data_IF_026882486931
#
_entry.id   IF_026882486931
#
_cell.length_a   1.000
_cell.length_b   1.000
_cell.length_c   1.000
_cell.angle_alpha   90.00
_cell.angle_beta   90.00
_cell.angle_gamma   90.00
#
_symmetry.space_group_name_H-M   'P 1'
#
loop_
_entity.id
_entity.type
_entity.pdbx_description
1 polymer ?
#
# COMPACT_ATOMS: atom_id res chain seq x y z
N UNK A 1 -5.55 4.36 -47.30
CA UNK A 1 -5.37 3.07 -46.19
C UNK A 1 -4.85 4.07 -44.83
N UNK A 2 -5.01 3.66 -44.26
CA UNK A 2 -4.35 4.39 -42.76
C UNK A 2 -3.91 2.86 -41.97
N UNK A 3 -2.79 3.03 -42.12
CA UNK A 3 -1.80 2.50 -41.00
C UNK A 3 -1.51 2.38 -39.98
N UNK A 4 -2.85 1.58 -39.27
CA UNK A 4 -3.00 1.16 -37.70
C UNK A 4 -1.39 0.82 -37.08
N UNK A 5 -0.99 1.88 -37.02
CA UNK A 5 0.70 1.58 -36.10
C UNK A 5 0.24 0.78 -34.79
N UNK A 6 0.40 -0.15 -34.75
CA UNK A 6 0.63 -1.40 -33.96
C UNK A 6 1.69 -1.13 -32.81
N UNK A 7 1.11 0.09 -31.62
CA UNK A 7 2.03 0.02 -30.81
C UNK A 7 2.71 -1.49 -29.76
N UNK A 8 3.85 -1.78 -29.79
CA UNK A 8 3.90 -2.91 -28.83
C UNK A 8 3.60 -2.93 -27.44
N UNK A 9 3.33 -3.79 -26.89
CA UNK A 9 2.39 -3.67 -25.47
C UNK A 9 2.99 -3.14 -24.45
N UNK A 10 2.77 -2.36 -23.76
CA UNK A 10 2.88 -2.12 -22.56
C UNK A 10 2.65 -2.93 -20.82
N UNK A 11 4.38 -3.66 -21.07
CA UNK A 11 4.34 -4.68 -20.01
C UNK A 11 3.88 -4.05 -18.38
N UNK A 12 4.82 -2.55 -18.18
CA UNK A 12 4.67 -2.25 -16.68
C UNK A 12 2.60 -2.35 -16.10
N UNK A 13 1.69 -2.60 -17.42
CA UNK A 13 0.40 -2.61 -17.18
C UNK A 13 -0.08 -4.47 -16.11
N UNK A 14 1.04 -5.08 -16.50
CA UNK A 14 0.99 -6.38 -15.74
C UNK A 14 0.39 -7.46 -17.01
N UNK A 15 -0.37 -8.51 -16.61
CA UNK A 15 -1.57 -9.26 -17.22
C UNK A 15 -2.66 -8.20 -17.02
N UNK A 16 -3.30 -7.98 -18.40
CA UNK A 16 -4.55 -7.21 -18.51
C UNK A 16 -5.47 -8.42 -18.45
N UNK A 17 -6.54 -8.07 -18.10
CA UNK A 17 -7.61 -8.65 -17.99
C UNK A 17 -8.94 -7.54 -18.55
N UNK A 18 -9.66 -8.47 -19.51
CA UNK A 18 -10.42 -7.04 -20.37
C UNK A 18 -11.73 -7.30 -19.61
N UNK A 19 -12.54 -6.29 -20.07
CA UNK A 19 -14.00 -5.74 -19.17
C UNK A 19 -14.94 -7.62 -19.32
N UNK A 20 -14.50 -7.95 -20.99
CA UNK A 20 -15.79 -9.02 -21.66
C UNK A 20 -15.09 -10.55 -20.91
N UNK A 21 -14.40 -10.32 -19.66
CA UNK A 21 -13.53 -11.58 -19.82
C UNK A 21 -14.20 -12.76 -18.60
N UNK A 22 -14.66 -13.74 -19.39
CA UNK A 22 -16.05 -14.35 -18.30
C UNK A 22 -15.60 -15.42 -17.40
N UNK A 23 -14.46 -15.07 -17.15
CA UNK A 23 -13.94 -16.15 -16.35
C UNK A 23 -13.87 -17.77 -16.26
N UNK A 24 -13.26 -18.30 -14.97
CA UNK A 24 -13.46 -19.90 -15.46
C UNK A 24 -14.50 -20.19 -14.92
N UNK A 25 -15.00 -21.54 -14.69
CA UNK A 25 -16.34 -22.16 -14.19
C UNK A 25 -15.38 -22.66 -13.23
N UNK A 26 -16.11 -22.96 -12.01
CA UNK A 26 -15.42 -23.29 -10.54
C UNK A 26 -15.48 -24.81 -10.66
N UNK A 27 -16.19 -25.63 -11.20
CA UNK A 27 -16.25 -27.18 -11.48
C UNK A 27 -15.52 -27.27 -12.11
N UNK A 28 -14.56 -26.57 -12.77
CA UNK A 28 -12.71 -26.85 -13.25
C UNK A 28 -11.58 -27.31 -12.10
N UNK A 29 -11.79 -26.26 -11.07
CA UNK A 29 -10.84 -26.37 -9.64
C UNK A 29 -11.56 -27.35 -8.93
N UNK A 30 -10.48 -26.81 -8.10
CA UNK A 30 -10.63 -27.81 -6.14
C UNK A 30 -10.81 -25.64 -5.64
N UNK A 31 -11.66 -25.97 -4.96
CA UNK A 31 -12.06 -24.51 -3.60
C UNK A 31 -12.35 -25.33 -2.68
N UNK A 32 -12.69 -24.31 -1.16
CA UNK A 32 -13.00 -25.07 0.29
C UNK A 32 -14.29 -25.42 -0.15
N UNK A 33 -15.16 -26.55 0.15
CA UNK A 33 -16.58 -26.92 0.18
C UNK A 33 -17.41 -26.18 0.79
N UNK A 34 -17.43 -25.24 1.85
CA UNK A 34 -17.72 -24.16 2.35
C UNK A 34 -18.24 -23.11 1.90
N UNK A 35 -17.66 -22.53 0.82
CA UNK A 35 -17.83 -21.77 -0.51
C UNK A 35 -18.56 -22.45 -1.48
N UNK A 36 -19.51 -23.39 -1.33
CA UNK A 36 -20.49 -23.76 -2.44
C UNK A 36 -21.43 -22.95 -2.60
N UNK A 37 -21.89 -22.47 -3.86
CA UNK A 37 -22.79 -21.45 -4.20
C UNK A 37 -22.76 -19.99 -3.72
N UNK A 38 -21.31 -19.86 -3.44
CA UNK A 38 -21.32 -18.34 -2.55
C UNK A 38 -20.35 -17.58 -3.64
N UNK A 39 -19.46 -18.39 -4.79
CA UNK A 39 -18.55 -18.01 -5.63
C UNK A 39 -19.70 -17.86 -7.22
N UNK A 40 -19.32 -17.30 -7.85
CA UNK A 40 -19.82 -17.14 -9.58
C UNK A 40 -18.43 -17.61 -10.26
N UNK A 41 -17.61 -17.30 -10.33
CA UNK A 41 -16.45 -17.58 -11.26
C UNK A 41 -15.15 -17.59 -10.87
N UNK A 42 -14.31 -18.15 -11.57
CA UNK A 42 -12.76 -17.84 -11.01
C UNK A 42 -12.14 -16.88 -11.99
N UNK A 43 -11.48 -15.78 -11.37
CA UNK A 43 -11.00 -14.59 -11.90
C UNK A 43 -9.75 -15.06 -12.82
N UNK A 44 -8.79 -15.57 -11.37
CA UNK A 44 -7.49 -15.70 -11.83
C UNK A 44 -7.34 -16.90 -10.71
N UNK A 45 -6.82 -18.15 -11.83
CA UNK A 45 -6.75 -19.31 -10.68
C UNK A 45 -5.02 -18.97 -9.96
N UNK A 46 -4.93 -19.79 -8.86
CA UNK A 46 -4.02 -19.44 -7.77
C UNK A 46 -2.78 -19.74 -8.83
N UNK A 47 -2.24 -20.94 -9.90
CA UNK A 47 -0.93 -21.25 -10.53
C UNK A 47 -1.17 -19.72 -11.35
N UNK A 48 -1.75 -19.06 -12.29
CA UNK A 48 -1.31 -17.65 -12.70
C UNK A 48 -0.86 -16.84 -11.78
N UNK A 49 -1.66 -16.91 -10.52
CA UNK A 49 -0.69 -16.05 -9.59
C UNK A 49 0.25 -16.19 -9.28
N UNK A 50 0.61 -17.46 -8.56
CA UNK A 50 2.30 -17.91 -8.68
C UNK A 50 3.81 -17.38 -9.95
N UNK A 51 2.70 -17.72 -11.10
CA UNK A 51 3.51 -17.11 -11.94
C UNK A 51 3.83 -15.70 -12.67
N UNK A 52 2.80 -15.51 -12.11
CA UNK A 52 3.00 -14.13 -11.79
C UNK A 52 3.76 -13.45 -11.28
N UNK A 53 3.64 -13.77 -9.73
CA UNK A 53 4.64 -13.58 -8.93
C UNK A 53 6.35 -13.73 -8.78
N UNK A 54 6.47 -15.01 -9.40
CA UNK A 54 7.51 -15.50 -9.75
C UNK A 54 8.37 -14.37 -11.07
N UNK A 55 7.94 -14.20 -12.03
CA UNK A 55 8.18 -12.91 -13.32
C UNK A 55 8.59 -11.36 -11.95
N UNK A 56 7.76 -11.29 -11.28
CA UNK A 56 7.67 -9.65 -10.60
C UNK A 56 8.88 -9.46 -9.54
N UNK A 57 9.16 -11.41 -8.73
CA UNK A 57 10.60 -11.63 -7.85
C UNK A 57 11.61 -11.09 -8.81
N UNK A 58 11.76 -11.55 -10.52
CA UNK A 58 12.76 -11.54 -10.89
C UNK A 58 13.09 -10.03 -11.44
N UNK A 59 12.24 -9.05 -11.62
CA UNK A 59 11.72 -8.22 -12.31
C UNK A 59 12.27 -6.98 -10.77
N UNK A 60 12.34 -7.22 -9.73
CA UNK A 60 12.32 -6.44 -8.40
C UNK A 60 13.81 -6.59 -8.30
N UNK A 61 14.53 -7.64 -8.34
CA UNK A 61 15.65 -8.75 -8.11
C UNK A 61 16.72 -8.01 -8.97
N UNK A 62 16.29 -7.69 -10.30
CA UNK A 62 16.50 -6.85 -11.58
C UNK A 62 16.85 -5.33 -10.86
N UNK A 63 16.13 -4.56 -10.80
CA UNK A 63 16.23 -3.29 -10.43
C UNK A 63 16.80 -3.03 -8.85
N UNK A 64 16.89 -3.55 -8.14
CA UNK A 64 16.70 -3.17 -6.66
C UNK A 64 17.52 -4.02 -6.03
N UNK A 65 18.49 -5.27 -6.66
CA UNK A 65 19.01 -6.69 -5.78
C UNK A 65 20.39 -6.05 -5.39
N UNK A 66 20.64 -4.97 -5.51
CA UNK A 66 21.96 -4.77 -5.19
C UNK A 66 22.21 -3.54 -3.55
N UNK A 67 21.20 -4.16 -2.91
CA UNK A 67 20.82 -3.15 -1.93
C UNK A 67 20.02 -3.93 -1.11
N UNK A 68 20.09 -3.36 0.56
CA UNK A 68 19.70 -4.07 1.44
C UNK A 68 17.73 -3.39 1.13
N UNK A 69 17.02 -4.84 0.89
CA UNK A 69 15.26 -4.36 0.85
C UNK A 69 14.73 -4.53 1.84
N UNK A 70 13.67 -3.67 2.27
CA UNK A 70 12.79 -3.90 3.48
C UNK A 70 11.71 -3.65 2.41
N UNK A 71 10.58 -5.19 2.75
CA UNK A 71 9.66 -5.40 2.07
C UNK A 71 8.25 -5.12 3.47
N UNK A 72 7.39 -3.88 2.98
CA UNK A 72 6.40 -3.32 4.06
C UNK A 72 4.86 -4.04 3.52
N UNK A 73 4.35 -4.85 4.37
CA UNK A 73 3.35 -5.52 3.72
C UNK A 73 2.25 -4.90 4.57
N UNK A 74 1.41 -4.71 3.66
CA UNK A 74 0.21 -3.73 4.14
C UNK A 74 -0.99 -4.99 4.57
N UNK A 75 -1.53 -5.11 5.88
CA UNK A 75 -2.43 -6.30 6.07
C UNK A 75 -4.08 -5.99 6.51
N UNK A 76 -5.03 -6.31 5.91
CA UNK A 76 -4.47 -7.66 6.00
C UNK A 76 -4.65 -8.24 4.47
N UNK A 77 -5.11 -7.88 3.70
CA UNK A 77 -4.91 -8.31 2.23
C UNK A 77 -4.02 -9.02 1.42
N UNK A 78 -3.09 -7.99 1.72
CA UNK A 78 -1.40 -8.11 0.85
C UNK A 78 -0.82 -9.41 2.19
N UNK A 79 -1.32 -10.15 2.96
CA UNK A 79 -0.36 -11.17 3.44
C UNK A 79 0.05 -12.03 2.62
N UNK A 80 -0.72 -12.45 1.65
CA UNK A 80 -0.38 -13.84 1.17
C UNK A 80 0.33 -13.45 0.31
N UNK A 81 0.14 -12.66 -0.54
CA UNK A 81 1.16 -12.14 -1.92
C UNK A 81 2.38 -11.85 -1.26
N UNK A 82 2.53 -11.14 -0.18
CA UNK A 82 3.44 -10.71 0.00
C UNK A 82 4.57 -11.83 0.71
N UNK A 83 3.77 -13.12 1.16
CA UNK A 83 4.50 -14.01 1.55
C UNK A 83 5.56 -15.11 0.61
N UNK A 84 4.25 -14.60 -0.70
CA UNK A 84 4.84 -15.41 -1.93
C UNK A 84 5.95 -15.13 -2.75
N UNK A 85 6.07 -13.48 -2.75
CA UNK A 85 6.46 -13.03 -3.23
C UNK A 85 8.38 -13.00 -2.17
N UNK A 86 7.75 -13.13 -1.39
CA UNK A 86 8.91 -12.72 -0.40
C UNK A 86 9.95 -14.17 0.11
N UNK A 87 8.89 -15.29 -0.57
CA UNK A 87 9.46 -16.84 -1.14
C UNK A 87 10.12 -16.74 -1.98
N UNK A 88 9.95 -16.46 -3.06
CA UNK A 88 10.11 -16.08 -4.82
C UNK A 88 11.78 -15.20 -4.43
N UNK A 89 11.57 -14.28 -3.39
CA UNK A 89 12.86 -13.77 -3.23
C UNK A 89 13.91 -14.12 -2.65
N UNK A 90 13.64 -14.89 -1.73
CA UNK A 90 14.70 -15.92 -1.44
C UNK A 90 15.28 -16.93 -1.98
N UNK A 91 14.36 -17.29 -2.97
CA UNK A 91 14.24 -18.44 -3.82
C UNK A 91 15.54 -18.12 -4.97
N UNK A 92 15.28 -16.91 -5.15
CA UNK A 92 16.73 -16.17 -6.09
C UNK A 92 17.55 -15.87 -5.58
N UNK A 93 17.83 -15.53 -4.35
CA UNK A 93 18.96 -14.86 -3.63
C UNK A 93 19.88 -16.37 -3.12
N UNK A 94 18.99 -16.94 -2.64
CA UNK A 94 19.59 -18.43 -2.45
C UNK A 94 20.63 -19.13 -4.12
N UNK A 95 19.90 -19.25 -5.09
CA UNK A 95 20.43 -20.09 -5.98
C UNK A 95 20.79 -19.01 -6.93
N UNK A 96 21.54 -17.88 -6.45
CA UNK A 96 22.13 -16.78 -7.42
C UNK A 96 23.46 -16.39 -6.56
N UNK A 97 24.64 -15.65 -7.17
CA UNK A 97 25.44 -15.11 -6.86
C UNK A 97 25.05 -13.91 -5.89
N UNK A 98 23.72 -13.04 -6.41
CA UNK A 98 23.36 -11.86 -5.91
C UNK A 98 22.85 -12.04 -4.38
N UNK A 99 23.46 -11.75 -3.36
CA UNK A 99 22.72 -11.83 -2.29
C UNK A 99 21.97 -10.42 -1.50
N UNK A 100 20.89 -10.78 -0.99
CA UNK A 100 20.33 -9.61 -0.40
C UNK A 100 19.74 -10.14 0.97
N UNK A 101 20.22 -8.97 1.16
CA UNK A 101 19.30 -8.72 2.80
C UNK A 101 17.27 -8.34 2.72
N UNK A 102 16.97 -9.41 3.36
CA UNK A 102 15.41 -8.63 3.07
C UNK A 102 15.27 -8.80 4.50
N UNK A 103 14.63 -7.77 5.20
CA UNK A 103 13.66 -7.20 5.87
C UNK A 103 12.32 -7.28 6.02
N UNK A 104 11.34 -7.57 6.86
CA UNK A 104 10.00 -7.59 6.38
C UNK A 104 9.30 -7.19 7.85
N UNK A 105 8.19 -5.89 7.09
CA UNK A 105 7.46 -4.82 8.24
C UNK A 105 5.97 -4.99 8.40
N UNK A 106 5.05 -5.06 8.56
CA UNK A 106 3.62 -5.02 8.77
C UNK A 106 3.01 -4.11 9.01
N UNK A 107 2.10 -3.27 8.25
CA UNK A 107 1.18 -1.95 8.69
C UNK A 107 -0.05 -2.52 8.16
N UNK A 108 -1.30 -1.81 9.18
CA UNK A 108 -2.85 -1.77 8.79
C UNK A 108 -2.70 -0.37 8.94
N UNK A 109 -3.46 0.11 7.40
CA UNK A 109 -3.88 1.49 7.27
C UNK A 109 -5.42 1.33 7.65
N UNK A 110 -5.82 2.43 8.30
CA UNK A 110 -6.93 3.30 8.28
C UNK A 110 -7.28 4.31 8.09
N UNK A 111 -8.21 4.39 6.70
CA UNK A 111 -8.48 5.67 5.87
C UNK A 111 -9.45 6.29 7.02
N UNK A 112 -9.76 7.85 7.42
CA UNK A 112 -10.38 8.31 8.33
C UNK A 112 -11.09 9.54 7.69
N UNK A 113 -12.34 10.09 7.31
CA UNK A 113 -13.13 10.97 6.34
C UNK A 113 -13.03 11.91 7.68
N UNK A 114 -11.70 12.83 7.74
CA UNK A 114 -12.18 14.23 8.36
C UNK A 114 -13.24 15.01 8.32
N UNK A 115 -14.36 14.38 8.53
CA UNK A 115 -15.52 15.84 8.75
C UNK A 115 -15.14 16.81 9.90
N UNK A 116 -14.29 18.08 9.12
CA UNK A 116 -14.11 19.15 9.71
C UNK A 116 -15.29 20.21 9.67
N UNK A 117 -16.47 19.48 10.48
CA UNK A 117 -17.44 20.57 11.05
C UNK A 117 -16.89 21.66 11.61
N UNK A 118 -17.15 22.45 11.13
CA UNK A 118 -16.71 23.91 11.89
C UNK A 118 -17.60 24.59 12.88
N UNK A 119 -17.99 24.10 14.14
CA UNK A 119 -18.56 24.36 15.16
C UNK A 119 -17.94 25.70 15.41
N UNK A 120 -18.11 26.90 15.50
CA UNK A 120 -17.31 27.73 15.86
C UNK A 120 -18.07 28.37 17.26
N UNK A 121 -17.02 27.79 18.05
CA UNK A 121 -17.22 27.60 19.45
C UNK A 121 -16.87 29.47 19.99
N UNK A 122 -17.62 30.41 20.78
CA UNK A 122 -17.35 31.55 21.34
C UNK A 122 -17.11 31.35 23.09
N UNK A 123 -15.86 31.54 23.43
CA UNK A 123 -15.82 30.94 24.48
C UNK A 123 -15.67 32.13 25.06
N UNK A 124 -16.54 32.41 26.41
CA UNK A 124 -17.28 33.57 27.09
C UNK A 124 -15.66 33.69 28.06
N UNK A 125 -15.47 34.69 27.51
CA UNK A 125 -14.66 35.39 29.02
C UNK A 125 -14.85 36.37 29.13
N UNK A 126 -14.52 36.85 30.80
CA UNK A 126 -14.85 37.89 31.14
C UNK A 126 -14.42 39.50 30.69
N UNK A 127 -13.63 39.44 29.51
CA UNK A 127 -13.06 40.39 29.32
C UNK A 127 -13.27 40.62 27.85
N UNK A 128 -13.92 40.11 27.03
CA UNK A 128 -14.61 40.20 25.44
C UNK A 128 -13.88 39.06 24.96
N UNK A 129 -14.76 39.40 23.54
CA UNK A 129 -14.04 37.81 22.83
C UNK A 129 -12.84 37.95 21.83
N UNK A 130 -11.44 37.01 22.51
CA UNK A 130 -10.42 36.87 21.50
C UNK A 130 -10.52 35.97 20.38
N UNK A 131 -10.36 36.69 19.31
CA UNK A 131 -10.82 35.54 18.26
C UNK A 131 -9.67 34.39 17.75
N UNK A 132 -9.67 33.58 18.86
CA UNK A 132 -8.56 32.31 18.82
C UNK A 132 -9.36 31.23 17.80
N UNK A 133 -9.31 30.95 16.57
CA UNK A 133 -9.14 29.92 16.16
C UNK A 133 -8.88 28.73 16.58
N UNK A 134 -9.09 28.40 17.84
CA UNK A 134 -8.65 26.41 17.94
C UNK A 134 -9.59 25.46 17.90
N UNK A 135 -8.82 24.64 16.79
CA UNK A 135 -9.36 23.62 16.18
C UNK A 135 -9.69 22.72 17.34
N UNK A 136 -10.86 21.91 17.27
CA UNK A 136 -11.21 21.02 18.74
C UNK A 136 -11.79 20.09 17.94
N UNK A 137 -11.52 19.37 17.62
CA UNK A 137 -11.83 18.17 17.28
C UNK A 137 -12.40 17.31 17.77
N UNK A 138 -13.38 17.09 17.92
CA UNK A 138 -14.13 16.20 18.80
C UNK A 138 -14.53 14.61 18.37
N UNK A 139 -13.75 13.55 18.96
CA UNK A 139 -13.54 12.22 18.34
C UNK A 139 -14.44 11.62 19.32
N UNK A 140 -15.45 10.76 18.45
CA UNK A 140 -16.89 10.25 19.27
C UNK A 140 -16.56 9.02 19.34
N UNK A 141 -14.93 8.72 19.69
CA UNK A 141 -14.12 7.55 20.95
C UNK A 141 -13.68 7.93 20.97
N UNK A 142 -13.32 8.52 22.40
CA UNK A 142 -12.42 8.02 23.47
C UNK A 142 -10.87 8.28 23.40
N UNK A 143 -10.10 8.98 22.01
CA UNK A 143 -8.96 9.26 21.63
C UNK A 143 -8.53 10.52 21.62
N UNK A 144 -8.14 11.37 22.57
CA UNK A 144 -8.16 12.71 22.84
C UNK A 144 -6.75 13.09 22.02
N UNK A 145 -6.68 12.89 20.20
CA UNK A 145 -5.64 14.17 19.98
C UNK A 145 -5.52 14.88 20.13
N UNK A 146 -4.64 15.39 20.81
CA UNK A 146 -3.80 16.80 21.14
C UNK A 146 -3.11 17.19 20.04
N UNK A 147 -3.38 18.05 19.12
CA UNK A 147 -3.46 19.24 17.79
C UNK A 147 -2.56 19.28 18.27
N UNK A 148 -1.09 19.11 17.69
CA UNK A 148 0.30 19.65 17.59
C UNK A 148 0.12 21.09 16.91
N UNK A 149 -0.03 22.17 17.50
CA UNK A 149 -0.13 23.57 16.83
C UNK A 149 1.34 23.24 16.26
N UNK A 150 1.06 23.49 14.47
CA UNK A 150 2.06 24.11 13.50
C UNK A 150 3.37 24.88 14.21
N UNK A 151 4.26 23.69 14.32
CA UNK A 151 5.80 24.23 14.64
C UNK A 151 6.25 25.00 13.35
N UNK A 152 6.63 25.92 13.49
CA UNK A 152 7.01 26.99 12.09
C UNK A 152 8.44 26.23 12.45
N UNK A 153 9.25 25.40 11.31
CA UNK A 153 10.63 25.40 11.52
C UNK A 153 11.44 26.26 10.98
N UNK A 154 11.68 27.28 11.76
CA UNK A 154 13.00 28.15 10.79
C UNK A 154 14.05 27.60 11.26
N UNK A 155 14.27 26.93 10.34
CA UNK A 155 15.62 25.73 10.42
C UNK A 155 17.57 26.96 10.43
N UNK A 156 17.25 27.31 11.62
CA UNK A 156 18.85 27.52 11.44
C UNK A 156 19.60 26.88 12.30
N UNK A 157 20.41 26.31 10.99
CA UNK A 157 21.60 25.49 11.29
C UNK A 157 22.87 25.62 12.85
N UNK A 158 23.84 25.09 13.33
CA UNK A 158 24.41 25.40 13.95
C UNK A 158 25.82 25.65 13.49
N UNK A 159 26.27 26.63 13.48
CA UNK A 159 27.59 27.29 13.13
C UNK A 159 28.38 27.47 14.40
N UNK A 160 29.31 25.70 14.82
CA UNK A 160 30.49 25.76 15.52
C UNK A 160 31.38 26.40 15.24
N UNK A 161 32.44 26.47 16.08
CA UNK A 161 33.40 27.39 16.71
C UNK A 161 34.08 28.28 15.81
N UNK A 162 34.68 29.94 16.36
CA UNK A 162 36.19 29.74 16.46
C UNK A 162 36.39 31.14 17.21
N UNK A 163 37.31 31.34 18.34
CA UNK A 163 37.42 32.49 18.71
C UNK A 163 36.83 32.84 20.16
#
# INVERSE_FOLDING_TARGET
MAGSSEKAPDYGRGVVIMDDWPGYDLNLFTYPQHYYGDLEYVLIPHGIIVDRIERLAKDIMKDIGYSDIMVLCVLKGGYKFCADLVEHLKNISRNSDRFVSMKVDFIRLKSYRLHARLKRTTIPHRGGPVLGQRYMSSCEKGLLQVLIPHFHIQSQLPGSDQN
#
